data_IF_353803341680
#
_entry.id   IF_353803341680
#
_cell.length_a   1.000
_cell.length_b   1.000
_cell.length_c   1.000
_cell.angle_alpha   90.00
_cell.angle_beta   90.00
_cell.angle_gamma   90.00
#
_symmetry.space_group_name_H-M   'P 1'
#
loop_
_entity.id
_entity.type
_entity.pdbx_description
1 polymer ?
#
# COMPACT_ATOMS: atom_id res chain seq x y z
N UNK A 1 19.80 -8.40 11.86
CA UNK A 1 19.89 -9.40 12.96
C UNK A 1 19.07 -8.75 14.54
N UNK A 2 19.16 -7.51 14.84
CA UNK A 2 18.33 -6.95 15.80
C UNK A 2 16.84 -7.05 16.01
N UNK A 3 16.69 -5.86 15.25
CA UNK A 3 15.32 -6.05 14.45
C UNK A 3 14.82 -6.83 13.98
N UNK A 4 14.77 -7.85 13.60
CA UNK A 4 14.18 -8.96 13.22
C UNK A 4 13.97 -9.91 14.42
N UNK A 5 15.18 -9.93 15.46
CA UNK A 5 14.75 -10.55 16.77
C UNK A 5 14.11 -9.99 18.05
N UNK A 6 13.69 -8.78 17.88
CA UNK A 6 13.16 -7.53 18.61
C UNK A 6 11.68 -7.95 18.36
N UNK A 7 11.54 -7.99 16.68
CA UNK A 7 10.28 -8.15 15.69
C UNK A 7 9.59 -9.58 16.31
N UNK A 8 10.49 -10.80 16.15
CA UNK A 8 9.85 -12.08 16.65
C UNK A 8 9.54 -12.26 18.36
N UNK A 9 10.12 -11.42 19.01
CA UNK A 9 9.89 -11.47 20.51
C UNK A 9 8.78 -10.52 20.97
N UNK A 10 8.38 -10.10 20.05
CA UNK A 10 7.09 -8.89 20.43
C UNK A 10 5.65 -9.60 19.93
N UNK A 11 6.09 -10.26 19.18
CA UNK A 11 4.40 -11.18 18.33
C UNK A 11 3.83 -12.00 19.10
N UNK A 12 4.52 -12.79 20.70
CA UNK A 12 3.61 -13.57 21.70
C UNK A 12 3.10 -12.59 22.61
N UNK A 13 3.60 -11.01 22.60
CA UNK A 13 3.13 -10.32 23.25
C UNK A 13 1.56 -9.25 22.66
N UNK A 14 1.52 -9.77 21.39
CA UNK A 14 0.40 -9.33 20.43
C UNK A 14 -0.91 -9.96 20.95
N UNK A 15 -1.80 -9.53 21.75
CA UNK A 15 -3.09 -10.33 21.74
C UNK A 15 -3.83 -9.63 20.27
N UNK A 16 -3.78 -10.54 19.06
CA UNK A 16 -4.82 -9.86 17.73
C UNK A 16 -6.45 -9.90 18.79
N UNK A 17 -6.78 -8.55 18.43
CA UNK A 17 -8.53 -8.12 18.97
C UNK A 17 -9.20 -7.92 17.44
N UNK A 18 -10.23 -8.79 17.49
CA UNK A 18 -10.34 -8.57 15.96
C UNK A 18 -11.54 -7.08 15.78
N UNK A 19 -11.32 -6.78 14.66
CA UNK A 19 -12.93 -5.80 14.75
C UNK A 19 -13.97 -5.64 14.77
N UNK A 20 -14.77 -4.67 15.63
CA UNK A 20 -16.18 -5.07 15.75
C UNK A 20 -17.10 -4.54 14.84
N UNK A 21 -16.34 -4.01 13.71
CA UNK A 21 -17.13 -3.59 12.31
C UNK A 21 -16.01 -3.93 11.42
N UNK A 22 -16.81 -4.05 10.00
CA UNK A 22 -16.20 -4.36 9.02
C UNK A 22 -16.56 -3.11 8.28
N UNK A 23 -15.79 -3.66 6.96
CA UNK A 23 -16.84 -3.01 5.47
C UNK A 23 -16.01 -4.08 4.32
N UNK A 24 -16.74 -3.93 2.98
CA UNK A 24 -16.54 -4.69 1.96
C UNK A 24 -15.82 -3.86 0.90
N UNK A 25 -16.43 -2.80 0.59
CA UNK A 25 -15.77 -2.01 0.11
C UNK A 25 -16.00 -0.24 0.33
N UNK A 26 -16.97 0.02 0.96
CA UNK A 26 -16.91 1.54 1.15
C UNK A 26 -18.03 1.73 2.63
N UNK A 27 -17.02 2.53 3.42
CA UNK A 27 -18.24 2.82 4.55
C UNK A 27 -17.88 4.15 4.53
N UNK A 28 -19.20 5.75 4.99
CA UNK A 28 -19.29 6.87 5.30
C UNK A 28 -19.52 6.94 6.50
N UNK A 29 -18.61 7.68 7.43
CA UNK A 29 -18.75 8.27 8.31
C UNK A 29 -18.96 10.01 8.14
N UNK A 30 -20.38 10.35 9.29
CA UNK A 30 -20.12 11.86 9.34
C UNK A 30 -19.64 12.35 10.60
N UNK A 31 -18.80 12.92 10.93
CA UNK A 31 -18.39 13.87 11.68
C UNK A 31 -18.77 15.07 11.52
N UNK A 32 -19.67 15.85 13.44
CA UNK A 32 -19.27 17.32 13.91
C UNK A 32 -18.09 17.80 13.70
N UNK A 33 -18.03 19.37 13.21
CA UNK A 33 -16.73 19.49 13.16
C UNK A 33 -17.05 21.02 13.30
N UNK A 34 -17.07 22.06 14.78
CA UNK A 34 -17.12 22.84 14.66
C UNK A 34 -19.10 23.45 13.89
N UNK A 35 -19.80 22.61 14.05
CA UNK A 35 -21.37 22.94 13.50
C UNK A 35 -21.19 22.51 12.56
N UNK A 36 -20.19 22.22 11.68
CA UNK A 36 -20.24 21.57 9.77
C UNK A 36 -20.42 20.04 10.34
N UNK A 37 -20.79 19.42 9.02
CA UNK A 37 -20.54 18.38 9.07
C UNK A 37 -19.88 17.59 7.87
N UNK A 38 -18.53 17.30 8.22
CA UNK A 38 -17.29 16.67 7.39
C UNK A 38 -17.56 14.97 7.15
N UNK A 39 -17.39 14.72 6.20
CA UNK A 39 -17.40 13.67 5.17
C UNK A 39 -16.53 12.55 4.92
N UNK A 40 -16.24 11.83 6.12
CA UNK A 40 -15.25 10.89 5.81
C UNK A 40 -15.29 9.67 5.07
N UNK A 41 -14.68 9.01 3.97
CA UNK A 41 -15.15 7.69 3.99
C UNK A 41 -14.04 7.14 3.68
N UNK A 42 -14.11 5.72 4.24
CA UNK A 42 -12.96 4.56 4.50
C UNK A 42 -13.31 3.67 3.15
N UNK A 43 -12.51 3.19 2.20
CA UNK A 43 -12.26 2.66 1.11
C UNK A 43 -11.57 1.94 0.97
N UNK A 44 -12.33 0.26 0.54
CA UNK A 44 -11.13 -0.86 0.15
C UNK A 44 -11.37 -0.49 -1.46
N UNK A 45 -10.02 -0.85 -1.63
CA UNK A 45 -10.24 -1.12 -3.58
C UNK A 45 -9.80 -2.21 -4.00
N UNK A 46 -9.57 -2.88 -3.14
CA UNK A 46 -8.69 -4.39 -2.87
C UNK A 46 -7.27 -4.57 -2.45
N UNK A 47 -6.65 -5.98 -2.62
CA UNK A 47 -6.06 -6.39 -1.87
C UNK A 47 -4.36 -5.30 -2.46
N UNK A 48 -3.15 -5.08 -1.42
CA UNK A 48 -2.30 -4.48 -2.01
C UNK A 48 -0.68 -4.54 -0.65
N UNK A 49 -0.68 -3.81 -0.01
CA UNK A 49 0.45 -4.08 1.14
C UNK A 49 -0.45 -5.55 1.63
N UNK A 50 -1.81 -5.25 2.04
CA UNK A 50 -1.96 -6.57 2.92
C UNK A 50 -3.34 -7.04 2.36
N UNK A 51 -4.23 -8.02 3.02
CA UNK A 51 -5.19 -8.35 2.46
C UNK A 51 -6.73 -7.56 2.59
N UNK A 52 -6.34 -6.77 3.57
CA UNK A 52 -7.22 -5.78 4.30
C UNK A 52 -6.75 -4.35 4.23
N UNK A 53 -6.34 -4.00 3.13
CA UNK A 53 -5.99 -2.49 3.18
C UNK A 53 -6.83 -1.35 2.96
N UNK A 54 -7.31 -0.61 3.82
CA UNK A 54 -8.14 0.56 3.87
C UNK A 54 -7.71 2.40 3.48
N UNK A 55 -7.98 2.97 2.54
CA UNK A 55 -7.64 4.37 2.25
C UNK A 55 -8.65 5.06 3.38
N UNK A 56 -8.28 6.11 3.91
CA UNK A 56 -9.55 7.18 4.09
C UNK A 56 -9.18 8.41 3.36
N UNK A 57 -10.83 8.84 2.75
CA UNK A 57 -10.44 9.70 1.84
C UNK A 57 -11.41 11.14 2.52
N UNK A 58 -11.01 12.55 2.38
CA UNK A 58 -11.80 13.49 3.10
C UNK A 58 -11.95 13.96 1.85
N UNK A 59 -12.69 14.39 1.12
CA UNK A 59 -13.72 14.85 0.36
C UNK A 59 -13.65 16.27 0.23
N UNK A 60 -14.01 16.93 1.34
CA UNK A 60 -13.92 18.37 1.60
C UNK A 60 -12.48 19.10 1.28
N UNK A 61 -11.56 18.12 2.38
CA UNK A 61 -10.09 18.74 2.18
C UNK A 61 -9.25 18.04 0.90
N UNK A 62 -10.13 17.45 0.47
CA UNK A 62 -9.04 16.55 -0.98
C UNK A 62 -7.76 15.89 -0.04
N UNK A 63 -7.95 14.85 0.61
CA UNK A 63 -7.32 14.45 1.30
C UNK A 63 -7.11 13.22 1.72
N UNK A 64 -6.06 11.89 1.03
CA UNK A 64 -6.06 10.63 1.21
C UNK A 64 -5.18 9.87 2.59
N UNK A 65 -5.77 9.72 3.31
CA UNK A 65 -4.99 8.71 4.01
C UNK A 65 -4.58 7.12 3.36
N UNK A 66 -3.64 7.03 2.96
CA UNK A 66 -3.09 5.57 2.50
C UNK A 66 -2.96 4.55 3.24
N UNK A 67 -2.10 4.43 4.30
CA UNK A 67 -1.59 3.75 5.21
C UNK A 67 -0.27 3.34 4.56
N UNK A 68 -0.19 2.03 4.64
CA UNK A 68 1.12 1.25 4.06
C UNK A 68 0.53 0.32 2.44
N UNK A 69 -0.38 0.64 2.50
CA UNK A 69 -0.96 0.33 0.44
C UNK A 69 -0.11 1.48 -0.34
N UNK A 70 0.22 2.59 -0.10
CA UNK A 70 1.46 3.47 -0.92
C UNK A 70 2.26 3.99 0.35
N UNK A 71 3.42 3.95 -0.17
CA UNK A 71 4.44 4.55 1.13
C UNK A 71 5.37 5.58 -0.63
N UNK A 72 5.82 6.37 -0.14
CA UNK A 72 6.63 7.25 -0.56
C UNK A 72 8.36 6.91 -1.75
N UNK A 73 8.32 5.58 -1.35
CA UNK A 73 9.52 4.87 -1.85
C UNK A 73 8.56 3.12 -2.10
N UNK A 74 10.25 2.25 -2.16
CA UNK A 74 9.38 0.77 -1.91
C UNK A 74 8.97 0.20 -0.77
N UNK A 75 7.61 -0.01 -0.64
CA UNK A 75 6.78 -0.85 0.97
C UNK A 75 7.49 -2.50 0.90
N UNK A 76 7.41 -2.69 2.03
CA UNK A 76 7.63 -3.61 2.31
C UNK A 76 6.48 -4.65 1.70
N UNK A 77 7.09 -6.04 1.41
CA UNK A 77 6.02 -6.86 0.44
C UNK A 77 5.97 -8.28 0.86
N UNK A 78 5.81 -8.14 1.89
CA UNK A 78 6.42 -9.58 3.51
C UNK A 78 4.57 -10.12 3.00
N UNK A 79 3.40 -9.32 3.16
CA UNK A 79 2.32 -9.76 3.39
C UNK A 79 1.64 -9.04 2.22
N UNK A 80 2.21 -9.07 0.89
CA UNK A 80 1.72 -8.04 -0.35
C UNK A 80 1.12 -9.04 -1.17
N UNK A 81 0.03 -8.07 -1.91
CA UNK A 81 -0.52 -8.59 -3.18
C UNK A 81 -0.13 -8.27 -3.99
N UNK A 82 1.23 -8.87 -4.85
CA UNK A 82 1.85 -7.76 -5.59
C UNK A 82 1.45 -7.55 -7.48
N UNK A 83 0.75 -8.83 -7.50
CA UNK A 83 -0.31 -8.91 -8.77
C UNK A 83 -1.32 -8.06 -8.89
N UNK A 84 -2.06 -8.01 -7.81
CA UNK A 84 -3.27 -6.99 -7.62
C UNK A 84 -3.09 -5.65 -7.21
N UNK A 85 -1.89 -5.60 -6.32
CA UNK A 85 -1.86 -4.15 -5.98
C UNK A 85 -1.81 -3.38 -6.93
N UNK A 86 -1.29 -3.20 -8.78
CA UNK A 86 -0.94 -2.43 -9.34
C UNK A 86 -2.42 -2.21 -9.76
N UNK A 87 -3.75 -2.84 -9.76
CA UNK A 87 -4.81 -2.24 -10.27
C UNK A 87 -5.77 -1.74 -8.96
N UNK A 88 -5.22 -2.34 -7.87
CA UNK A 88 -5.59 -1.73 -6.16
C UNK A 88 -5.60 -0.26 -6.51
N UNK A 89 -3.99 0.08 -7.07
CA UNK A 89 -3.68 1.58 -6.88
C UNK A 89 -4.73 2.72 -7.75
N UNK A 90 -5.45 2.01 -8.83
CA UNK A 90 -6.13 2.75 -9.72
C UNK A 90 -7.20 3.60 -9.34
N UNK A 91 -7.71 2.36 -8.31
CA UNK A 91 -8.97 2.77 -7.54
C UNK A 91 -8.38 4.21 -6.53
N UNK A 92 -7.64 4.15 -6.06
CA UNK A 92 -6.73 5.08 -5.09
C UNK A 92 -6.16 6.50 -6.15
N UNK A 93 -6.03 6.49 -7.52
CA UNK A 93 -5.92 7.40 -8.33
C UNK A 93 -7.08 8.02 -8.85
N UNK A 94 -8.08 7.54 -8.96
CA UNK A 94 -9.73 7.89 -9.47
C UNK A 94 -10.05 8.36 -8.11
N UNK A 95 -9.66 8.89 -7.20
CA UNK A 95 -9.80 9.72 -6.16
C UNK A 95 -9.34 11.47 -6.25
N UNK A 96 -10.18 12.25 -6.05
CA UNK A 96 -10.11 13.83 -6.56
C UNK A 96 -9.52 14.82 -5.08
N UNK A 97 -8.06 14.15 -4.86
CA UNK A 97 -7.46 14.10 -3.75
C UNK A 97 -6.50 15.39 -4.50
N UNK A 98 -5.81 16.17 -3.48
CA UNK A 98 -4.51 16.97 -4.21
C UNK A 98 -3.09 16.16 -3.37
N UNK A 99 -3.68 15.95 -1.77
CA UNK A 99 -2.93 15.69 -0.97
C UNK A 99 -2.67 14.18 -0.63
N UNK A 100 -2.01 13.33 -0.59
CA UNK A 100 -1.98 12.09 0.14
C UNK A 100 -0.78 11.43 1.39
N UNK A 101 -1.34 11.39 1.91
CA UNK A 101 -0.44 10.84 3.98
C UNK A 101 -0.43 9.17 3.98
N UNK A 102 0.60 9.23 3.72
CA UNK A 102 1.09 7.65 3.97
C UNK A 102 1.18 7.21 5.23
N UNK A 103 0.79 5.51 5.91
CA UNK A 103 1.01 5.06 7.51
C UNK A 103 2.75 5.52 7.65
N UNK A 104 3.53 5.60 6.90
CA UNK A 104 5.35 6.17 7.12
C UNK A 104 5.61 6.89 6.11
N UNK A 105 6.39 7.95 6.60
CA UNK A 105 6.79 9.37 5.70
C UNK A 105 6.06 10.71 5.37
N UNK A 106 6.49 11.21 4.71
CA UNK A 106 5.84 12.72 4.47
C UNK A 106 4.81 12.75 3.91
N UNK A 107 3.94 14.04 4.26
CA UNK A 107 3.02 14.14 3.02
C UNK A 107 3.13 14.69 2.32
N UNK A 108 2.47 14.15 0.80
CA UNK A 108 2.71 13.88 -0.83
C UNK A 108 2.38 14.65 -1.30
N UNK A 109 2.30 15.46 -2.10
CA UNK A 109 1.25 16.96 -3.11
C UNK A 109 1.15 16.24 -4.59
N UNK A 110 2.07 14.64 -5.23
CA UNK A 110 2.21 14.55 -6.45
C UNK A 110 1.61 13.19 -6.46
N UNK A 111 1.05 12.76 -7.28
CA UNK A 111 0.62 11.10 -8.23
C UNK A 111 1.65 10.35 -8.63
N UNK A 112 2.94 11.27 -9.02
CA UNK A 112 3.96 10.28 -9.93
C UNK A 112 4.61 9.26 -8.64
N UNK A 113 4.85 8.84 -7.51
CA UNK A 113 5.22 8.42 -7.14
C UNK A 113 4.33 6.91 -7.29
N UNK A 114 2.83 6.83 -7.32
CA UNK A 114 1.95 6.05 -7.74
C UNK A 114 2.47 5.35 -8.77
N UNK A 115 2.39 5.97 -9.75
CA UNK A 115 2.63 5.61 -10.96
C UNK A 115 3.95 4.50 -11.45
N UNK A 116 5.12 5.11 -10.69
CA UNK A 116 6.19 4.88 -10.51
C UNK A 116 6.62 3.35 -9.91
N UNK A 117 5.88 3.09 -8.84
CA UNK A 117 5.96 2.42 -7.83
C UNK A 117 4.45 1.18 -8.77
N UNK A 118 3.02 1.34 -9.09
CA UNK A 118 2.71 0.54 -10.30
C UNK A 118 3.81 0.03 -11.25
N UNK A 119 4.78 0.66 -11.89
CA UNK A 119 5.10 0.28 -13.06
C UNK A 119 6.32 -0.96 -12.61
N UNK A 120 6.90 -0.49 -11.05
CA UNK A 120 7.47 -1.33 -10.25
C UNK A 120 7.33 -2.65 -9.92
N UNK A 121 5.58 -2.36 -9.88
CA UNK A 121 5.31 -3.57 -9.02
C UNK A 121 4.73 -4.87 -10.49
N UNK A 122 4.19 -4.67 -11.71
CA UNK A 122 4.02 -4.72 -12.72
C UNK A 122 5.48 -5.54 -13.58
N UNK A 123 6.60 -4.89 -12.92
CA UNK A 123 7.74 -5.26 -13.68
C UNK A 123 8.08 -6.58 -12.43
N UNK A 124 8.25 -6.42 -11.84
CA UNK A 124 8.82 -7.03 -10.47
C UNK A 124 8.00 -8.59 -10.89
N UNK A 125 6.68 -8.38 -10.69
CA UNK A 125 5.60 -9.46 -11.34
C UNK A 125 5.67 -10.64 -12.13
N UNK A 126 6.04 -9.64 -13.56
CA UNK A 126 6.44 -9.97 -14.54
C UNK A 126 7.79 -10.81 -14.80
N UNK A 127 8.62 -10.24 -14.38
CA UNK A 127 10.32 -10.56 -14.14
C UNK A 127 10.01 -12.42 -13.17
N UNK A 128 9.32 -12.22 -11.94
CA UNK A 128 9.56 -13.26 -11.34
C UNK A 128 8.69 -14.56 -11.66
N UNK A 129 7.19 -14.25 -12.66
CA UNK A 129 6.49 -14.89 -12.66
C UNK A 129 7.61 -15.73 -14.07
N UNK A 130 8.34 -14.79 -15.26
CA UNK A 130 9.14 -15.65 -16.54
C UNK A 130 10.06 -16.60 -15.99
N UNK A 131 10.82 -16.28 -14.63
CA UNK A 131 11.66 -16.93 -13.75
C UNK A 131 11.36 -18.27 -13.22
N UNK A 132 10.13 -18.55 -12.41
CA UNK A 132 9.03 -19.44 -12.08
C UNK A 132 8.57 -20.45 -13.40
N UNK A 133 8.10 -19.66 -14.46
CA UNK A 133 7.96 -20.56 -15.54
C UNK A 133 9.40 -21.61 -15.75
N UNK A 134 10.36 -20.65 -15.73
CA UNK A 134 11.66 -21.21 -16.39
C UNK A 134 12.10 -22.31 -15.27
N UNK A 135 11.57 -22.48 -13.81
CA UNK A 135 12.21 -22.89 -12.95
C UNK A 135 13.08 -23.01 -12.26
N UNK A 136 13.54 -21.56 -12.20
CA UNK A 136 14.32 -20.79 -11.65
C UNK A 136 14.47 -20.97 -9.81
N UNK A 137 14.76 -21.33 -9.15
CA UNK A 137 14.70 -21.56 -7.51
C UNK A 137 14.15 -20.38 -6.65
N UNK A 138 13.54 -19.61 -6.56
CA UNK A 138 13.34 -18.23 -5.87
C UNK A 138 14.98 -18.02 -4.82
N UNK A 139 15.87 -18.76 -4.49
CA UNK A 139 17.02 -17.85 -3.63
C UNK A 139 17.96 -17.51 -5.02
N UNK A 140 17.96 -17.96 -6.36
CA UNK A 140 18.80 -17.89 -7.53
C UNK A 140 18.01 -16.19 -8.22
N UNK A 141 16.76 -16.50 -8.33
CA UNK A 141 15.66 -15.41 -8.71
C UNK A 141 15.92 -14.04 -8.31
N UNK A 142 15.99 -14.40 -6.80
CA UNK A 142 16.12 -13.21 -5.59
C UNK A 142 17.47 -12.49 -6.38
N UNK A 143 18.64 -13.15 -6.91
CA UNK A 143 19.78 -12.58 -6.81
C UNK A 143 19.89 -11.99 -8.17
N UNK A 144 19.21 -12.40 -9.37
CA UNK A 144 19.56 -12.48 -10.49
C UNK A 144 18.40 -11.52 -11.01
N UNK A 145 17.09 -10.89 -10.28
CA UNK A 145 16.28 -10.06 -10.96
C UNK A 145 16.77 -8.94 -11.00
N UNK A 146 16.61 -8.05 -12.11
CA UNK A 146 17.45 -6.88 -12.31
C UNK A 146 16.11 -5.56 -12.22
N UNK A 147 15.74 -5.08 -11.26
CA UNK A 147 15.35 -4.29 -11.58
C UNK A 147 15.73 -2.63 -11.26
N UNK A 148 16.84 -2.29 -11.48
CA UNK A 148 17.53 -1.26 -11.81
C UNK A 148 16.84 -0.11 -12.85
N UNK A 149 16.18 -0.18 -14.05
CA UNK A 149 15.74 0.41 -14.98
C UNK A 149 14.56 1.24 -13.57
N UNK A 150 14.40 0.94 -12.68
CA UNK A 150 13.40 2.21 -11.68
C UNK A 150 14.09 2.95 -10.44
N UNK A 151 15.69 2.57 -11.00
CA UNK A 151 16.42 3.33 -9.53
C UNK A 151 16.46 4.77 -9.76
N UNK A 152 16.31 4.88 -10.63
CA UNK A 152 15.80 7.07 -10.83
C UNK A 152 14.53 7.59 -9.91
N UNK A 153 13.41 6.31 -9.75
CA UNK A 153 12.59 6.70 -8.58
C UNK A 153 12.58 7.25 -7.67
N UNK A 154 13.41 6.01 -6.96
CA UNK A 154 13.98 5.86 -5.34
C UNK A 154 15.25 6.33 -4.69
N UNK A 155 15.89 7.31 -5.26
CA UNK A 155 17.09 7.77 -5.27
C UNK A 155 16.94 8.83 -4.02
#
# INVERSE_FOLDING_TARGET
MQVKRDYLNAIPEVQPTPPNITLDTKMTLYQNVNGASREIQLLHFGRAHTGGDVVIFLPQERVVFTGDMMLPGLSYMGDGHVDEWPETLEGLKGLDFEYWLPGHGPVMETKEPIENFQAYLRDLWDKTGRMYREGVSWDRAAQQIDMTDHSANYR
#
